data_IF_424992151955
#
_entry.id   IF_424992151955
#
_cell.length_a   1.000
_cell.length_b   1.000
_cell.length_c   1.000
_cell.angle_alpha   90.00
_cell.angle_beta   90.00
_cell.angle_gamma   90.00
#
_symmetry.space_group_name_H-M   'P 1'
#
loop_
_entity.id
_entity.type
_entity.pdbx_description
1 polymer ?
#
# COMPACT_ATOMS: atom_id res chain seq x y z
N UNK A 1 -13.41 -18.45 12.83
CA UNK A 1 -13.25 -17.45 14.05
C UNK A 1 -13.24 -15.92 13.34
N UNK A 2 -12.48 -15.91 12.44
CA UNK A 2 -11.86 -14.28 11.43
C UNK A 2 -13.32 -13.89 10.92
N UNK A 3 -14.61 -14.44 11.09
CA UNK A 3 -15.98 -14.27 10.33
C UNK A 3 -16.93 -13.33 11.26
N UNK A 4 -16.52 -13.73 12.78
CA UNK A 4 -17.37 -13.49 13.48
C UNK A 4 -16.96 -11.81 13.99
N UNK A 5 -15.56 -11.85 14.01
CA UNK A 5 -14.99 -10.60 14.33
C UNK A 5 -15.50 -9.43 13.38
N UNK A 6 -15.09 -10.03 11.93
CA UNK A 6 -15.57 -9.06 10.89
C UNK A 6 -17.17 -8.41 11.35
N UNK A 7 -18.09 -9.45 11.31
CA UNK A 7 -19.39 -8.94 11.45
C UNK A 7 -19.62 -8.11 12.73
N UNK A 8 -18.74 -8.43 13.67
CA UNK A 8 -18.96 -7.31 15.24
C UNK A 8 -18.55 -6.18 15.14
N UNK A 9 -17.21 -5.75 14.15
CA UNK A 9 -17.03 -4.88 14.17
C UNK A 9 -18.13 -3.82 13.33
N UNK A 10 -17.94 -4.35 11.75
CA UNK A 10 -19.50 -3.95 11.09
C UNK A 10 -20.55 -3.23 11.95
N UNK A 11 -21.06 -4.05 13.58
CA UNK A 11 -22.51 -3.73 13.77
C UNK A 11 -21.93 -2.79 14.86
N UNK A 12 -20.90 -2.62 14.70
CA UNK A 12 -20.47 -1.30 15.91
C UNK A 12 -20.04 -0.38 15.19
N UNK A 13 -19.54 -0.24 14.26
CA UNK A 13 -19.21 1.17 13.13
C UNK A 13 -20.41 1.59 12.07
N UNK A 14 -21.46 0.36 12.04
CA UNK A 14 -22.88 1.07 11.63
C UNK A 14 -24.03 1.41 12.47
N UNK A 15 -23.25 1.42 13.40
CA UNK A 15 -24.59 1.75 14.73
C UNK A 15 -24.07 3.44 14.66
N UNK A 16 -22.26 3.56 14.87
CA UNK A 16 -22.13 5.19 15.33
C UNK A 16 -22.06 6.28 14.05
N UNK A 17 -22.12 5.67 12.80
CA UNK A 17 -22.92 6.05 11.64
C UNK A 17 -23.64 6.65 12.00
N UNK A 18 -24.91 5.85 11.98
CA UNK A 18 -26.18 6.17 11.71
C UNK A 18 -26.95 7.05 12.77
N UNK A 19 -26.11 7.60 13.50
CA UNK A 19 -26.55 8.93 14.65
C UNK A 19 -25.77 10.40 14.27
N UNK A 20 -25.07 10.17 13.26
CA UNK A 20 -24.77 11.49 13.17
C UNK A 20 -24.39 12.49 11.60
N UNK A 21 -24.74 11.51 10.74
CA UNK A 21 -23.95 12.01 9.39
C UNK A 21 -25.16 11.41 8.55
N UNK A 22 -25.82 12.32 7.76
CA UNK A 22 -26.55 12.73 6.74
C UNK A 22 -26.03 12.00 5.90
N UNK A 23 -24.99 11.29 5.36
CA UNK A 23 -24.11 10.76 3.59
C UNK A 23 -25.38 10.32 2.61
N UNK A 24 -25.13 11.26 1.57
CA UNK A 24 -25.78 10.16 0.20
C UNK A 24 -25.68 8.61 0.22
N UNK A 25 -26.73 7.90 0.17
CA UNK A 25 -26.20 6.39 -0.18
C UNK A 25 -25.43 5.92 -1.53
N UNK A 26 -25.25 6.92 -2.61
CA UNK A 26 -24.25 6.19 -3.27
C UNK A 26 -22.26 5.82 -2.53
N UNK A 27 -22.24 7.47 -2.01
CA UNK A 27 -20.87 7.08 -1.32
C UNK A 27 -20.95 6.25 -0.15
N UNK A 28 -21.67 5.76 0.28
CA UNK A 28 -21.59 4.45 1.49
C UNK A 28 -20.84 3.69 1.06
N UNK A 29 -21.78 2.86 -0.44
CA UNK A 29 -21.39 1.95 -1.13
C UNK A 29 -19.99 1.36 -1.66
N UNK A 30 -19.46 2.73 -2.12
CA UNK A 30 -18.30 3.38 -2.85
C UNK A 30 -17.19 3.09 -1.29
N UNK A 31 -17.25 3.76 -0.16
CA UNK A 31 -16.38 3.61 1.05
C UNK A 31 -16.63 2.11 1.20
N UNK A 32 -17.61 1.67 1.34
CA UNK A 32 -17.80 0.02 1.79
C UNK A 32 -17.29 -1.10 0.69
N UNK A 33 -16.69 -0.60 -0.44
CA UNK A 33 -16.23 -1.37 -1.45
C UNK A 33 -14.68 -1.21 -1.86
N UNK A 34 -14.29 0.27 -0.95
CA UNK A 34 -13.00 0.61 -1.35
C UNK A 34 -12.30 -0.32 0.13
N UNK A 35 -13.03 -0.21 1.32
CA UNK A 35 -12.96 -0.68 2.44
C UNK A 35 -12.22 -2.46 2.58
N UNK A 36 -13.67 -3.37 2.02
CA UNK A 36 -13.69 -4.78 1.65
C UNK A 36 -12.74 -5.10 0.75
N UNK A 37 -12.36 -4.07 0.14
CA UNK A 37 -11.66 -4.92 -1.19
C UNK A 37 -9.89 -4.36 -0.82
N UNK A 38 -9.45 -3.39 0.06
CA UNK A 38 -8.47 -3.17 0.56
C UNK A 38 -8.20 -4.54 2.06
N UNK A 39 -9.07 -4.61 2.78
CA UNK A 39 -8.67 -5.35 3.70
C UNK A 39 -8.66 -7.09 2.88
N UNK A 40 -9.35 -7.46 1.68
CA UNK A 40 -9.48 -8.93 1.29
C UNK A 40 -8.00 -8.83 0.20
N UNK A 41 -7.00 -7.80 0.10
CA UNK A 41 -5.84 -7.35 -0.23
C UNK A 41 -4.65 -7.81 0.45
N UNK A 42 -4.62 -7.50 1.50
CA UNK A 42 -3.79 -6.94 2.83
C UNK A 42 -3.59 -8.25 3.35
N UNK A 43 -4.34 -9.73 3.00
CA UNK A 43 -4.41 -10.74 3.49
C UNK A 43 -3.57 -11.74 2.49
N UNK A 44 -3.59 -11.32 1.25
CA UNK A 44 -2.97 -12.69 0.31
C UNK A 44 -1.34 -12.64 0.24
N UNK A 45 -0.86 -11.02 0.21
CA UNK A 45 0.59 -10.92 0.11
C UNK A 45 1.09 -10.69 1.30
N UNK A 46 2.28 -11.28 1.69
CA UNK A 46 3.22 -10.89 2.48
C UNK A 46 3.93 -9.59 2.38
N UNK A 47 4.39 -8.65 3.23
CA UNK A 47 5.48 -7.51 3.25
C UNK A 47 5.85 -7.28 2.25
N UNK A 48 6.95 -8.72 1.46
CA UNK A 48 7.82 -8.46 0.81
C UNK A 48 7.28 -8.20 -0.41
N UNK A 49 6.02 -8.19 -0.75
CA UNK A 49 5.45 -8.42 -2.11
C UNK A 49 4.03 -7.42 -2.18
N UNK A 50 4.41 -6.67 -1.24
CA UNK A 50 3.50 -5.56 -1.08
C UNK A 50 3.68 -4.63 -2.31
N UNK A 51 2.64 -4.42 -3.32
CA UNK A 51 3.03 -3.28 -4.65
C UNK A 51 3.38 -1.80 -3.63
N UNK A 52 2.41 -1.27 -2.91
CA UNK A 52 3.02 0.35 -2.38
C UNK A 52 4.74 0.25 -1.87
N UNK A 53 4.86 -0.76 -1.01
CA UNK A 53 5.90 -0.92 -0.67
C UNK A 53 7.43 -1.40 -1.55
N UNK A 54 7.17 -2.01 -2.65
CA UNK A 54 8.22 -2.31 -3.74
C UNK A 54 8.05 -0.76 -4.47
N UNK A 55 7.47 -0.48 -4.61
CA UNK A 55 6.91 1.18 -5.45
C UNK A 55 7.96 2.25 -4.91
N UNK A 56 7.47 2.36 -3.32
CA UNK A 56 8.02 3.31 -2.80
C UNK A 56 9.32 3.17 -2.61
N UNK A 57 10.32 1.89 -2.23
CA UNK A 57 11.18 1.20 -2.67
C UNK A 57 12.05 1.77 -3.67
N UNK A 58 11.44 1.29 -4.58
CA UNK A 58 12.11 2.03 -6.24
C UNK A 58 12.32 3.52 -6.38
N UNK A 59 11.33 4.18 -6.05
CA UNK A 59 11.05 5.36 -5.75
C UNK A 59 11.80 6.22 -4.67
N UNK A 60 12.48 5.82 -3.24
CA UNK A 60 13.15 6.02 -2.57
C UNK A 60 14.96 6.23 -3.10
N UNK A 61 15.32 5.30 -4.53
CA UNK A 61 16.29 5.93 -5.15
C UNK A 61 16.33 7.36 -6.53
N UNK A 62 15.54 7.92 -6.35
CA UNK A 62 15.16 8.69 -7.54
C UNK A 62 13.85 8.82 -7.80
N UNK A 63 13.62 10.05 -8.57
CA UNK A 63 12.35 9.77 -9.65
C UNK A 63 12.28 9.03 -10.67
N UNK A 64 10.97 8.61 -10.80
CA UNK A 64 11.24 7.67 -12.02
C UNK A 64 10.26 7.18 -12.74
N UNK A 65 10.04 6.77 -14.04
CA UNK A 65 8.71 6.87 -14.85
C UNK A 65 8.22 5.67 -14.26
N UNK A 66 6.62 5.09 -14.46
CA UNK A 66 6.27 3.96 -13.97
C UNK A 66 6.91 2.60 -14.69
N UNK A 67 7.49 2.80 -15.69
CA UNK A 67 7.75 1.42 -16.59
C UNK A 67 9.26 1.03 -16.09
N UNK A 68 9.96 2.20 -15.31
CA UNK A 68 11.45 2.08 -14.80
C UNK A 68 11.08 1.61 -13.51
N UNK A 69 10.09 1.77 -12.70
CA UNK A 69 9.69 1.36 -11.20
C UNK A 69 9.15 0.42 -11.57
N UNK A 70 8.58 -0.43 -12.51
CA UNK A 70 8.81 -2.03 -12.63
C UNK A 70 9.56 -2.82 -13.14
N UNK A 71 10.29 -1.65 -14.19
CA UNK A 71 11.56 -2.89 -14.16
C UNK A 71 12.65 -3.12 -12.33
N UNK A 72 12.86 -1.78 -12.09
CA UNK A 72 13.79 -2.01 -10.89
C UNK A 72 13.21 -2.73 -9.51
N UNK A 73 11.41 -2.77 -9.62
CA UNK A 73 11.03 -4.08 -8.64
C UNK A 73 11.09 -5.18 -9.04
N UNK A 74 11.30 -5.52 -10.56
CA UNK A 74 11.74 -6.92 -10.53
C UNK A 74 13.28 -7.59 -10.84
N UNK A 75 14.13 -6.36 -11.08
CA UNK A 75 15.81 -6.61 -10.74
C UNK A 75 15.67 -6.67 -9.41
N UNK A 76 15.14 -5.65 -8.20
CA UNK A 76 15.58 -6.46 -6.79
C UNK A 76 14.51 -7.16 -5.85
N UNK A 77 13.24 -7.00 -6.28
CA UNK A 77 12.45 -8.17 -5.37
C UNK A 77 12.22 -9.34 -6.06
N UNK A 78 12.63 -9.39 -7.41
CA UNK A 78 12.04 -10.77 -8.52
C UNK A 78 10.65 -11.09 -8.85
N UNK A 79 9.66 -9.71 -8.27
CA UNK A 79 8.54 -9.47 -8.38
C UNK A 79 7.94 -8.50 -9.87
N UNK A 80 6.88 -9.21 -10.58
CA UNK A 80 6.86 -8.79 -11.80
C UNK A 80 5.35 -8.09 -11.77
N UNK A 81 5.22 -6.63 -11.33
CA UNK A 81 4.26 -6.00 -11.40
C UNK A 81 3.63 -5.56 -12.84
N UNK A 82 2.71 -6.09 -12.76
CA UNK A 82 1.68 -5.52 -13.90
C UNK A 82 1.42 -4.19 -13.95
N UNK A 83 1.18 -3.82 -15.22
CA UNK A 83 0.53 -1.71 -15.18
C UNK A 83 -0.34 -1.72 -14.61
N UNK A 84 -1.52 -2.57 -14.61
CA UNK A 84 -3.08 -2.21 -13.50
C UNK A 84 -2.33 -2.23 -12.27
N UNK A 85 -1.74 -3.05 -11.99
CA UNK A 85 -1.22 -3.16 -10.13
C UNK A 85 -0.32 -2.33 -10.19
N UNK A 86 0.56 -1.64 -10.88
CA UNK A 86 1.46 -0.27 -11.29
C UNK A 86 0.43 1.01 -10.42
N UNK A 87 -0.15 1.43 -11.67
CA UNK A 87 -1.10 2.40 -11.13
C UNK A 87 -2.33 2.78 -10.19
N UNK A 88 -2.43 1.15 -10.05
CA UNK A 88 -3.65 0.97 -8.94
C UNK A 88 -2.74 1.65 -7.47
N UNK A 89 -1.85 0.84 -7.37
CA UNK A 89 -0.91 1.40 -6.12
C UNK A 89 -0.38 2.71 -6.34
N UNK A 90 -0.31 3.29 -7.36
CA UNK A 90 0.52 4.62 -7.51
C UNK A 90 -0.71 5.21 -7.50
N UNK A 91 -2.09 5.59 -7.90
CA UNK A 91 -2.84 6.37 -7.36
C UNK A 91 -3.24 6.59 -6.27
N UNK A 92 -3.13 5.37 -5.19
CA UNK A 92 -2.95 5.25 -3.97
C UNK A 92 -2.20 6.10 -2.71
N UNK A 93 -0.70 6.25 -3.48
CA UNK A 93 0.10 6.47 -2.50
C UNK A 93 0.40 7.96 -3.08
N UNK A 94 -0.03 8.58 -4.10
CA UNK A 94 -0.55 9.88 -4.27
C UNK A 94 -1.55 9.95 -3.24
N UNK A 95 -2.58 9.82 -3.08
CA UNK A 95 -3.71 10.15 -2.47
C UNK A 95 -3.49 10.08 -1.11
N UNK A 96 -2.55 9.19 -0.57
CA UNK A 96 -1.58 9.31 0.74
C UNK A 96 -1.19 10.56 0.89
N UNK A 97 -0.82 11.13 -0.09
CA UNK A 97 0.89 12.04 0.12
C UNK A 97 2.20 11.51 -0.27
N UNK A 98 2.08 9.97 -0.32
CA UNK A 98 3.07 9.59 0.05
C UNK A 98 4.72 9.54 -1.20
N UNK A 99 3.53 9.50 -2.14
CA UNK A 99 3.82 9.79 -4.02
C UNK A 99 3.75 10.81 -4.17
N UNK A 100 4.18 11.92 -5.10
CA UNK A 100 3.91 12.91 -6.33
C UNK A 100 4.06 12.81 -7.54
N UNK A 101 3.15 13.11 -9.00
CA UNK A 101 3.65 13.17 -9.72
C UNK A 101 4.14 14.62 -10.11
N UNK A 102 5.74 14.26 -11.00
CA UNK A 102 5.92 15.94 -11.19
C UNK A 102 5.43 16.21 -12.53
N UNK A 103 6.08 17.68 -12.77
CA UNK A 103 5.29 18.44 -14.07
C UNK A 103 6.87 17.63 -15.09
N UNK A 104 6.20 17.59 -16.41
CA UNK A 104 6.84 17.02 -17.31
C UNK A 104 6.58 17.75 -19.22
N UNK A 105 7.44 18.22 -19.93
CA UNK A 105 6.36 18.35 -21.06
C UNK A 105 6.69 17.15 -21.86
N UNK A 106 7.24 16.31 -21.37
CA UNK A 106 6.60 14.59 -22.08
C UNK A 106 5.37 13.76 -22.10
N UNK A 107 4.99 13.04 -22.67
CA UNK A 107 4.58 12.01 -22.81
C UNK A 107 4.34 11.44 -21.36
N UNK A 108 5.65 11.14 -20.84
CA UNK A 108 5.40 10.11 -19.31
C UNK A 108 5.85 10.99 -18.37
N UNK A 109 5.28 10.87 -17.40
CA UNK A 109 5.33 11.57 -16.08
C UNK A 109 6.11 10.57 -14.71
N UNK A 110 6.78 11.35 -14.55
CA UNK A 110 7.88 10.54 -13.40
C UNK A 110 7.20 10.97 -11.83
N UNK A 111 6.93 10.31 -11.41
CA UNK A 111 7.09 9.92 -9.61
C UNK A 111 8.07 10.27 -9.04
N UNK A 112 7.75 10.91 -7.87
CA UNK A 112 8.81 11.45 -6.72
C UNK A 112 8.33 10.84 -5.50
N UNK A 113 8.93 10.19 -4.60
CA UNK A 113 8.42 9.60 -3.13
C UNK A 113 8.39 11.05 -2.75
N UNK A 114 7.99 11.52 -1.51
CA UNK A 114 7.67 12.64 -0.73
C UNK A 114 8.57 12.19 0.85
N UNK A 115 8.24 13.36 1.56
CA UNK A 115 9.05 13.05 3.40
C UNK A 115 8.42 12.45 3.81
N UNK A 116 6.33 12.86 3.39
CA UNK A 116 5.99 11.55 4.51
C UNK A 116 6.16 10.37 3.62
N UNK A 117 6.36 9.96 2.41
CA UNK A 117 6.55 8.49 1.98
C UNK A 117 7.72 7.85 1.97
N UNK A 118 9.12 8.85 2.61
CA UNK A 118 10.36 8.07 2.84
C UNK A 118 9.90 8.05 4.30
N UNK A 119 8.92 8.65 5.09
CA UNK A 119 9.08 8.42 6.27
C UNK A 119 8.28 6.95 6.73
N UNK A 120 6.86 7.12 6.19
CA UNK A 120 6.22 5.47 5.88
C UNK A 120 7.05 4.34 5.66
N UNK A 121 8.05 4.29 4.72
CA UNK A 121 8.41 3.40 4.04
C UNK A 121 9.54 3.25 4.97
N UNK A 122 10.56 4.35 5.97
CA UNK A 122 11.80 3.62 6.76
C UNK A 122 10.82 2.66 7.98
N UNK A 123 9.42 3.54 8.59
CA UNK A 123 9.20 2.36 9.39
C UNK A 123 8.61 0.81 9.30
N UNK A 124 7.82 0.70 8.21
CA UNK A 124 7.75 -0.41 7.71
C UNK A 124 8.67 -1.14 7.39
N UNK A 125 10.09 -0.23 6.72
CA UNK A 125 11.25 -1.35 6.49
C UNK A 125 11.89 -1.71 7.78
N UNK A 126 12.05 -0.76 8.70
CA UNK A 126 12.37 -0.80 10.42
C UNK A 126 11.91 -2.26 10.85
N UNK A 127 10.34 -1.99 10.93
CA UNK A 127 9.29 -3.49 11.03
C UNK A 127 9.57 -4.68 10.87
N UNK A 128 9.88 -5.03 9.19
CA UNK A 128 10.15 -5.89 8.78
C UNK A 128 11.67 -6.61 9.27
N UNK A 129 13.06 -5.20 9.39
CA UNK A 129 13.87 -5.80 9.54
C UNK A 129 14.20 -6.29 11.42
N UNK A 130 13.27 -5.78 12.06
CA UNK A 130 13.29 -6.35 13.52
C UNK A 130 12.73 -7.89 13.65
N UNK A 131 11.43 -7.98 12.34
CA UNK A 131 11.16 -9.83 12.48
C UNK A 131 11.94 -10.46 11.47
N UNK A 132 12.41 -10.35 10.52
CA UNK A 132 13.43 -11.15 9.72
C UNK A 132 15.25 -10.96 11.13
N UNK A 133 15.74 -10.18 11.55
CA UNK A 133 16.59 -10.52 12.49
C UNK A 133 16.52 -11.53 13.70
N UNK A 134 15.05 -10.80 14.27
CA UNK A 134 14.27 -11.97 15.74
C UNK A 134 14.31 -13.22 15.40
N UNK A 135 13.89 -13.53 13.71
CA UNK A 135 13.22 -14.96 13.17
C UNK A 135 14.63 -15.87 12.66
N UNK A 136 15.41 -15.22 12.11
CA UNK A 136 16.83 -15.80 12.14
C UNK A 136 17.63 -16.25 13.69
N UNK A 137 17.69 -15.05 14.43
CA UNK A 137 18.39 -15.77 15.56
C UNK A 137 17.86 -16.90 16.29
N UNK A 138 16.17 -16.96 16.32
CA UNK A 138 15.34 -18.29 16.75
C UNK A 138 15.93 -19.58 16.28
N UNK A 139 15.98 -19.38 14.67
CA UNK A 139 16.23 -20.57 13.75
C UNK A 139 18.00 -20.63 13.89
N UNK A 140 19.04 -20.01 13.99
CA UNK A 140 20.33 -20.05 14.63
C UNK A 140 20.64 -20.80 15.99
N UNK A 141 19.80 -20.98 16.44
CA UNK A 141 19.63 -21.27 17.90
C UNK A 141 19.21 -22.79 17.83
N UNK A 142 18.48 -23.52 17.08
CA UNK A 142 18.03 -24.69 16.80
C UNK A 142 19.04 -25.66 16.10
#
# INVERSE_FOLDING_TARGET
>A
MVGLFARALERRVGRLLRQHISFPLPMYFELRYIVSRNMARKTASGPATDPELLILSSLAGGPKHGYAVMQDVSTFAGVQLGPGTLYTAITRLVDENWVEPMETSGRQRPYRITSAGLGYLRVQLEKMRRLSSFGLRRIRAV
#
